data_IF_487271443793
#
_entry.id   IF_487271443793
#
_cell.length_a   1.000
_cell.length_b   1.000
_cell.length_c   1.000
_cell.angle_alpha   90.00
_cell.angle_beta   90.00
_cell.angle_gamma   90.00
#
_symmetry.space_group_name_H-M   'P 1'
#
loop_
_entity.id
_entity.type
_entity.pdbx_description
1 polymer ?
#
# COMPACT_ATOMS: atom_id res chain seq x y z
N UNK A 1 -3.03 19.09 -15.84
CA UNK A 1 -3.50 20.37 -15.37
C UNK A 1 -3.79 21.04 -13.64
N UNK A 2 -3.34 21.92 -13.53
CA UNK A 2 -3.08 22.59 -12.12
C UNK A 2 -4.56 23.76 -12.29
N UNK A 3 -5.69 23.66 -10.86
CA UNK A 3 -6.78 24.71 -11.12
C UNK A 3 -6.20 25.17 -9.75
N UNK A 4 -7.00 26.38 -9.41
CA UNK A 4 -7.27 27.15 -8.37
C UNK A 4 -8.51 26.97 -7.62
N UNK A 5 -8.26 26.30 -6.71
CA UNK A 5 -9.76 25.95 -5.62
C UNK A 5 -9.99 27.08 -4.56
N UNK A 6 -10.22 27.69 -3.94
CA UNK A 6 -10.90 28.42 -3.26
C UNK A 6 -8.77 28.61 -2.22
N UNK A 7 -7.94 29.41 -3.14
CA UNK A 7 -6.13 29.65 -2.65
C UNK A 7 -5.56 28.29 -2.45
N UNK A 8 -5.95 26.94 -2.85
CA UNK A 8 -5.26 25.52 -2.87
C UNK A 8 -5.09 25.74 -4.64
N UNK A 9 -3.98 25.06 -4.90
CA UNK A 9 -3.69 24.64 -6.51
C UNK A 9 -3.76 23.12 -6.53
N UNK A 10 -4.87 22.82 -6.77
CA UNK A 10 -5.21 21.10 -7.51
C UNK A 10 -4.82 20.70 -8.57
N UNK A 11 -3.58 19.84 -8.67
CA UNK A 11 -3.23 19.14 -9.87
C UNK A 11 -4.28 18.14 -10.01
N UNK A 12 -4.85 17.93 -11.92
CA UNK A 12 -5.47 17.03 -12.55
C UNK A 12 -4.62 16.30 -13.01
N UNK A 13 -5.18 14.97 -14.10
CA UNK A 13 -4.31 14.19 -15.10
C UNK A 13 -2.99 13.41 -14.85
N UNK A 14 -2.91 13.08 -13.45
CA UNK A 14 -1.44 13.04 -13.20
C UNK A 14 -1.12 11.57 -13.44
N UNK A 15 -0.38 11.20 -14.04
CA UNK A 15 0.27 9.61 -14.77
C UNK A 15 0.62 8.51 -13.40
N UNK A 16 -0.36 8.06 -13.06
CA UNK A 16 -0.29 7.37 -11.81
C UNK A 16 0.49 5.75 -12.51
N UNK A 17 1.77 5.85 -11.68
CA UNK A 17 2.34 4.44 -11.64
C UNK A 17 2.54 4.17 -10.56
N UNK A 18 2.58 2.73 -10.49
CA UNK A 18 3.41 2.10 -9.31
C UNK A 18 4.89 1.91 -9.83
N UNK A 19 5.73 2.06 -8.70
CA UNK A 19 7.34 1.78 -8.38
C UNK A 19 7.82 0.38 -8.15
N UNK A 20 8.30 -0.23 -9.17
CA UNK A 20 8.43 -1.09 -9.54
C UNK A 20 9.87 -1.32 -10.01
N UNK A 21 10.65 -1.78 -9.76
CA UNK A 21 12.34 -1.71 -9.79
C UNK A 21 12.86 -1.89 -8.25
N UNK A 22 14.11 -1.49 -8.50
CA UNK A 22 15.14 -1.34 -7.60
C UNK A 22 15.40 -0.19 -7.31
N UNK A 23 15.30 0.17 -5.72
CA UNK A 23 15.84 1.70 -5.21
C UNK A 23 14.51 1.99 -4.37
N UNK A 24 14.80 2.98 -3.55
CA UNK A 24 14.07 3.60 -2.70
C UNK A 24 13.10 4.29 -3.09
N UNK A 25 11.53 3.98 -2.83
CA UNK A 25 10.75 4.94 -3.13
C UNK A 25 10.55 6.56 -4.08
N UNK A 26 11.71 6.94 -3.50
CA UNK A 26 12.39 8.59 -3.50
C UNK A 26 13.19 8.15 -4.84
N UNK A 27 13.86 6.83 -4.96
CA UNK A 27 14.81 7.27 -6.31
C UNK A 27 14.17 6.47 -7.59
N UNK A 28 13.36 5.73 -6.94
CA UNK A 28 12.31 5.17 -8.13
C UNK A 28 11.37 6.37 -8.73
N UNK A 29 10.66 7.11 -7.85
CA UNK A 29 9.96 7.89 -8.29
C UNK A 29 10.58 9.38 -8.99
N UNK A 30 12.16 9.59 -8.59
CA UNK A 30 12.63 10.36 -9.55
C UNK A 30 13.16 10.01 -11.14
N UNK A 31 13.46 8.30 -11.18
CA UNK A 31 13.42 7.88 -12.22
C UNK A 31 12.55 8.30 -13.10
N UNK A 32 11.09 7.63 -12.45
CA UNK A 32 10.35 7.80 -13.39
C UNK A 32 9.98 9.42 -14.00
N UNK A 33 9.83 10.13 -12.59
CA UNK A 33 10.12 11.73 -12.90
C UNK A 33 10.82 11.91 -13.94
N UNK A 34 11.93 11.15 -14.34
CA UNK A 34 12.82 12.21 -15.07
C UNK A 34 12.57 10.92 -16.60
N UNK A 35 12.55 9.64 -16.77
CA UNK A 35 11.55 9.28 -17.91
C UNK A 35 10.13 10.17 -18.42
N UNK A 36 9.13 10.57 -17.49
CA UNK A 36 8.34 11.37 -17.73
C UNK A 36 8.55 12.84 -17.81
N UNK A 37 9.48 13.41 -17.51
CA UNK A 37 9.72 14.72 -17.56
C UNK A 37 9.02 15.32 -16.70
N UNK A 38 8.88 14.87 -15.42
CA UNK A 38 7.68 15.62 -14.64
C UNK A 38 8.29 16.93 -14.11
N UNK A 39 7.60 17.89 -13.67
CA UNK A 39 8.15 18.87 -12.86
C UNK A 39 7.80 18.99 -11.65
N UNK A 40 6.36 17.89 -11.11
CA UNK A 40 6.22 17.82 -9.94
C UNK A 40 5.67 16.28 -10.03
N UNK A 41 5.85 15.54 -8.64
CA UNK A 41 5.58 14.57 -7.93
C UNK A 41 4.59 14.47 -7.18
N UNK A 42 3.82 13.23 -6.30
CA UNK A 42 3.91 12.73 -5.26
C UNK A 42 3.73 11.58 -5.32
N UNK A 43 4.41 10.69 -4.12
CA UNK A 43 4.77 9.88 -3.79
C UNK A 43 4.42 9.06 -2.55
N UNK A 44 4.04 7.52 -2.55
CA UNK A 44 3.64 6.43 -1.93
C UNK A 44 4.33 5.85 -1.09
N UNK A 45 5.17 5.95 -0.37
CA UNK A 45 6.30 5.43 -0.13
C UNK A 45 5.77 3.75 0.87
N UNK A 46 4.60 3.50 1.19
CA UNK A 46 4.26 2.42 1.40
C UNK A 46 3.18 1.70 0.41
N UNK A 47 2.89 2.41 -0.29
CA UNK A 47 1.93 2.19 -1.57
C UNK A 47 2.52 1.53 -2.69
N UNK A 48 3.79 1.91 -2.51
CA UNK A 48 4.80 1.92 -3.71
C UNK A 48 4.10 2.48 -5.42
N UNK A 49 3.99 4.14 -5.03
CA UNK A 49 3.12 5.05 -6.01
C UNK A 49 3.72 5.89 -6.38
N UNK A 50 3.73 6.74 -7.48
CA UNK A 50 3.79 7.93 -7.99
C UNK A 50 3.20 8.45 -8.80
N UNK A 51 2.96 9.47 -8.57
CA UNK A 51 1.77 10.65 -9.63
C UNK A 51 2.35 11.21 -10.00
N UNK A 52 2.78 11.50 -11.36
CA UNK A 52 3.61 12.22 -11.91
C UNK A 52 3.08 13.45 -13.26
N UNK A 53 3.64 14.35 -12.58
CA UNK A 53 3.32 15.62 -13.73
C UNK A 53 3.88 16.29 -14.60
N UNK A 54 3.75 15.59 -15.95
CA UNK A 54 4.61 16.01 -16.75
C UNK A 54 4.55 17.92 -17.15
N UNK A 55 6.08 18.21 -17.78
CA UNK A 55 6.54 19.85 -17.93
C UNK A 55 5.17 20.05 -19.00
N UNK A 56 4.75 19.07 -19.90
CA UNK A 56 4.67 18.96 -21.74
C UNK A 56 2.65 18.86 -21.11
N UNK A 57 2.37 18.83 -19.97
CA UNK A 57 0.83 18.77 -19.50
C UNK A 57 0.41 20.23 -18.78
N UNK A 58 1.11 21.23 -18.27
CA UNK A 58 1.66 22.47 -18.22
C UNK A 58 1.17 23.28 -19.08
N UNK A 59 0.03 23.99 -18.76
CA UNK A 59 -0.06 25.58 -19.89
C UNK A 59 1.01 26.55 -19.17
N UNK A 60 0.73 28.09 -19.82
CA UNK A 60 1.86 28.98 -19.60
C UNK A 60 1.43 29.20 -18.27
N UNK A 61 -0.01 29.31 -18.27
CA UNK A 61 -0.64 29.57 -16.64
C UNK A 61 -0.13 28.80 -15.62
N UNK A 62 0.02 27.45 -15.62
CA UNK A 62 0.29 26.36 -15.12
C UNK A 62 1.75 26.83 -14.28
N UNK A 63 2.80 27.15 -15.81
CA UNK A 63 4.17 27.07 -15.13
C UNK A 63 4.55 28.01 -13.70
N UNK A 64 3.49 29.09 -13.81
CA UNK A 64 3.49 30.24 -12.44
C UNK A 64 2.48 29.03 -10.95
N UNK A 65 2.27 28.45 -11.41
CA UNK A 65 1.26 27.60 -10.23
C UNK A 65 1.89 26.60 -9.45
N UNK A 66 3.29 25.89 -9.98
CA UNK A 66 4.17 25.14 -9.71
C UNK A 66 5.34 25.87 -8.48
N UNK A 67 5.18 26.94 -8.22
CA UNK A 67 6.13 27.97 -7.61
C UNK A 67 5.49 27.95 -6.39
N UNK A 68 4.40 27.73 -5.80
CA UNK A 68 3.29 27.19 -4.77
C UNK A 68 3.30 25.84 -4.87
N UNK A 69 2.63 25.39 -2.94
CA UNK A 69 2.52 24.00 -2.98
C UNK A 69 1.34 23.84 -3.72
N UNK A 70 1.41 22.60 -4.18
CA UNK A 70 0.40 22.01 -5.11
C UNK A 70 -0.24 20.64 -4.74
N UNK A 71 -1.63 20.20 -5.00
CA UNK A 71 -2.15 19.15 -4.62
C UNK A 71 -2.68 18.08 -5.27
N UNK A 72 -2.04 17.19 -5.07
CA UNK A 72 -2.71 15.70 -5.96
C UNK A 72 -4.00 15.45 -5.95
N UNK A 73 -4.77 15.43 -7.40
CA UNK A 73 -6.96 15.62 -6.40
C UNK A 73 -6.89 14.11 -6.15
N UNK A 74 -6.36 13.22 -6.31
CA UNK A 74 -6.75 11.77 -6.66
C UNK A 74 -6.28 11.61 -5.14
N UNK A 75 -5.27 11.82 -4.50
CA UNK A 75 -4.96 11.89 -3.23
C UNK A 75 -5.87 12.38 -1.60
N UNK A 76 -6.07 13.85 -2.25
CA UNK A 76 -7.35 14.13 -1.60
C UNK A 76 -8.39 13.68 -1.72
N UNK A 77 -9.03 13.48 -3.04
CA UNK A 77 -10.22 12.37 -2.91
C UNK A 77 -9.93 10.33 -2.38
N UNK A 78 -9.14 10.24 -2.22
CA UNK A 78 -8.52 9.09 -1.21
C UNK A 78 -9.24 9.12 -0.24
N UNK A 79 -8.77 10.64 0.77
CA UNK A 79 -8.58 10.64 1.90
C UNK A 79 -9.79 11.59 2.12
N UNK A 80 -10.67 11.78 1.54
CA UNK A 80 -12.52 12.55 1.99
C UNK A 80 -12.63 11.43 3.08
N UNK A 81 -13.32 11.77 4.35
CA UNK A 81 -13.63 11.13 5.46
C UNK A 81 -15.51 10.47 4.56
N UNK A 82 -15.99 9.26 5.09
CA UNK A 82 -16.99 8.72 4.81
C UNK A 82 -17.04 8.70 3.04
N UNK A 83 -16.26 8.36 2.24
CA UNK A 83 -16.09 7.74 1.38
C UNK A 83 -15.51 6.84 1.28
N UNK A 84 -15.95 5.44 0.09
CA UNK A 84 -15.58 4.36 -0.01
C UNK A 84 -14.08 4.39 -0.75
N UNK A 85 -13.61 3.16 -0.53
CA UNK A 85 -12.39 2.65 -0.75
C UNK A 85 -12.13 2.75 -2.41
N UNK A 86 -13.52 2.39 -3.17
CA UNK A 86 -13.24 2.80 -4.91
C UNK A 86 -14.19 3.70 -5.07
N UNK A 87 -13.89 4.87 -5.47
CA UNK A 87 -14.55 6.45 -5.69
C UNK A 87 -14.05 6.54 -6.88
N UNK A 88 -15.15 7.20 -8.03
CA UNK A 88 -15.00 8.17 -9.45
C UNK A 88 -15.45 9.60 -8.94
N UNK A 89 -14.35 10.79 -9.07
CA UNK A 89 -15.30 11.70 -9.49
C UNK A 89 -15.14 11.99 -10.67
N UNK A 90 -16.11 12.81 -10.88
CA UNK A 90 -16.76 13.48 -12.07
C UNK A 90 -16.68 14.68 -12.23
N UNK A 91 -15.90 16.04 -12.57
CA UNK A 91 -16.06 17.29 -12.91
C UNK A 91 -16.45 18.03 -14.06
N UNK A 92 -16.93 19.18 -13.77
CA UNK A 92 -17.20 20.05 -15.38
C UNK A 92 -15.65 20.50 -14.94
N UNK A 93 -15.09 20.71 -16.02
CA UNK A 93 -13.98 21.63 -16.54
C UNK A 93 -14.24 23.15 -16.04
N UNK A 94 -13.73 23.63 -15.01
CA UNK A 94 -14.00 24.95 -14.74
C UNK A 94 -13.11 26.33 -15.85
N UNK A 95 -12.35 25.66 -16.68
CA UNK A 95 -11.27 26.52 -17.40
C UNK A 95 -11.61 26.01 -18.74
N UNK A 96 -12.44 25.25 -19.25
CA UNK A 96 -13.24 25.19 -20.85
C UNK A 96 -14.60 24.15 -20.76
N UNK A 97 -15.37 24.96 -20.79
CA UNK A 97 -16.38 24.32 -21.10
C UNK A 97 -17.09 23.16 -22.10
N UNK A 98 -18.15 22.65 -21.50
CA UNK A 98 -17.99 21.39 -22.59
C UNK A 98 -17.26 19.80 -21.98
N UNK A 99 -16.12 20.28 -21.56
CA UNK A 99 -15.11 19.43 -20.84
C UNK A 99 -15.10 19.13 -19.68
N UNK A 100 -15.12 17.84 -19.57
CA UNK A 100 -14.68 16.79 -18.25
C UNK A 100 -12.91 16.53 -16.91
N UNK A 101 -13.40 16.47 -16.43
CA UNK A 101 -12.17 15.78 -15.40
C UNK A 101 -12.99 14.64 -14.46
N UNK A 102 -11.47 13.27 -14.25
CA UNK A 102 -12.38 12.48 -14.22
C UNK A 102 -11.49 11.53 -13.76
N UNK A 103 -11.68 11.39 -12.03
CA UNK A 103 -10.53 11.18 -10.74
C UNK A 103 -10.97 9.66 -10.30
N UNK A 104 -10.23 8.48 -10.79
CA UNK A 104 -11.18 7.25 -10.43
C UNK A 104 -9.74 6.69 -9.65
N UNK A 105 -10.38 6.43 -8.35
CA UNK A 105 -9.62 5.37 -6.73
C UNK A 105 -9.91 4.08 -6.40
N UNK A 106 -9.08 3.14 -7.12
CA UNK A 106 -9.28 1.52 -6.88
C UNK A 106 -8.93 0.83 -5.36
N UNK A 107 -9.70 0.41 -4.74
CA UNK A 107 -8.97 0.09 -3.57
C UNK A 107 -8.10 1.04 -3.20
N UNK A 108 -8.85 2.46 -2.79
CA UNK A 108 -8.06 3.13 -1.60
C UNK A 108 -6.70 3.87 -2.39
N UNK A 109 -6.26 3.25 -3.54
CA UNK A 109 -5.27 3.85 -4.62
C UNK A 109 -5.41 4.56 -6.00
N UNK A 110 -5.27 5.86 -6.26
CA UNK A 110 -5.18 6.79 -7.61
C UNK A 110 -5.01 5.55 -8.95
N UNK A 111 -5.57 5.29 -9.92
CA UNK A 111 -5.51 4.39 -10.43
C UNK A 111 -5.08 5.10 -11.78
N UNK A 112 -4.45 4.34 -12.74
CA UNK A 112 -3.66 4.81 -13.95
C UNK A 112 -4.69 4.82 -15.18
N UNK A 113 -4.79 5.76 -15.80
CA UNK A 113 -5.46 5.67 -16.76
C UNK A 113 -7.22 6.21 -16.30
N UNK A 114 -7.40 6.72 -15.70
CA UNK A 114 -8.73 7.27 -14.61
C UNK A 114 -8.22 8.57 -13.70
N UNK A 115 -7.58 9.10 -14.14
CA UNK A 115 -6.72 10.40 -13.37
C UNK A 115 -6.91 11.28 -14.99
N UNK A 116 -7.95 12.02 -15.40
CA UNK A 116 -8.32 12.88 -16.58
C UNK A 116 -8.76 14.05 -16.66
N UNK A 117 -8.05 14.76 -17.58
CA UNK A 117 -8.82 16.41 -17.54
C UNK A 117 -9.02 16.67 -18.73
N UNK A 118 -9.71 17.62 -19.27
CA UNK A 118 -9.85 18.19 -20.99
C UNK A 118 -10.63 17.29 -21.96
N UNK A 119 -11.12 15.78 -21.10
CA UNK A 119 -11.86 14.97 -21.48
C UNK A 119 -13.39 15.47 -21.96
N UNK A 120 -13.88 14.81 -23.34
CA UNK A 120 -15.15 15.07 -23.90
C UNK A 120 -16.35 14.35 -23.29
N UNK A 121 -17.58 14.64 -23.79
CA UNK A 121 -18.75 13.86 -22.48
C UNK A 121 -19.06 12.53 -23.23
N UNK A 122 -18.09 11.88 -24.32
CA UNK A 122 -18.19 10.46 -24.98
C UNK A 122 -17.16 9.97 -24.15
N UNK A 123 -16.02 9.97 -24.03
CA UNK A 123 -14.97 9.45 -23.47
C UNK A 123 -15.46 9.75 -22.13
N UNK A 124 -16.07 10.67 -21.28
CA UNK A 124 -16.83 10.45 -20.07
C UNK A 124 -17.52 9.05 -19.61
N UNK A 125 -18.53 9.39 -20.47
CA UNK A 125 -19.74 8.26 -20.48
C UNK A 125 -18.16 6.80 -20.59
N UNK A 126 -17.95 6.70 -21.35
CA UNK A 126 -17.44 5.46 -21.56
C UNK A 126 -16.23 5.22 -20.28
N UNK A 127 -15.71 5.96 -19.79
CA UNK A 127 -14.96 5.68 -18.54
C UNK A 127 -15.21 5.48 -17.20
N UNK A 128 -16.92 6.16 -17.58
CA UNK A 128 -17.82 5.91 -15.79
C UNK A 128 -18.06 4.04 -16.35
N UNK A 129 -18.62 3.57 -17.76
CA UNK A 129 -18.69 2.58 -17.87
C UNK A 129 -17.72 1.54 -17.69
N UNK A 130 -15.90 1.45 -17.96
CA UNK A 130 -14.96 0.79 -17.41
C UNK A 130 -14.89 1.33 -17.16
N UNK A 131 -14.23 1.48 -15.87
CA UNK A 131 -14.88 2.00 -14.10
C UNK A 131 -15.59 0.97 -13.58
N UNK A 132 -17.15 0.75 -13.90
CA UNK A 132 -18.24 -0.22 -13.37
C UNK A 132 -17.92 -1.52 -13.53
N UNK A 133 -17.16 -1.79 -14.66
CA UNK A 133 -16.69 -3.02 -15.49
C UNK A 133 -15.22 -3.63 -14.27
N UNK A 134 -14.60 -2.67 -14.59
CA UNK A 134 -13.38 -2.69 -13.21
C UNK A 134 -13.48 -3.64 -12.21
N UNK A 135 -14.71 -3.10 -11.37
CA UNK A 135 -14.93 -3.31 -10.67
C UNK A 135 -16.18 -4.63 -10.16
N UNK A 136 -15.94 -4.92 -11.41
CA UNK A 136 -17.12 -6.56 -11.29
C UNK A 136 -17.95 -6.31 -10.12
N UNK A 137 -19.19 -5.57 -10.13
CA UNK A 137 -20.25 -5.43 -9.29
C UNK A 137 -19.61 -4.74 -7.79
N UNK A 138 -18.41 -4.41 -7.06
CA UNK A 138 -17.77 -4.03 -5.96
C UNK A 138 -18.52 -2.46 -5.46
N UNK A 139 -18.94 -2.06 -4.88
CA UNK A 139 -19.70 -0.85 -4.39
C UNK A 139 -18.89 0.32 -4.81
N UNK A 140 -19.01 1.64 -5.20
CA UNK A 140 -18.12 2.66 -4.91
C UNK A 140 -19.45 3.68 -5.00
N UNK A 141 -18.35 4.83 -4.83
CA UNK A 141 -19.15 6.37 -4.50
C UNK A 141 -18.75 6.88 -6.43
N UNK A 142 -19.99 7.75 -6.81
CA UNK A 142 -19.43 8.21 -8.18
C UNK A 142 -19.85 9.78 -7.31
N UNK A 143 -19.19 10.92 -7.26
CA UNK A 143 -19.00 12.06 -7.03
C UNK A 143 -18.57 12.93 -7.63
N UNK A 144 -19.16 14.53 -7.71
CA UNK A 144 -18.78 15.71 -8.44
C UNK A 144 -20.36 16.07 -8.90
N UNK A 145 -19.88 17.48 -9.58
CA UNK A 145 -20.62 18.45 -10.45
C UNK A 145 -21.28 17.96 -11.75
N UNK A 146 -21.07 16.93 -12.46
CA UNK A 146 -21.57 16.63 -13.85
C UNK A 146 -22.91 16.31 -13.40
N UNK A 147 -24.01 16.88 -14.71
CA UNK A 147 -25.45 16.97 -14.66
C UNK A 147 -25.74 15.51 -15.69
N UNK A 148 -26.32 15.00 -15.93
CA UNK A 148 -26.93 13.67 -16.68
C UNK A 148 -26.02 12.12 -16.05
N UNK A 149 -24.99 12.24 -15.45
CA UNK A 149 -24.22 10.27 -14.59
C UNK A 149 -25.42 10.53 -13.93
N UNK A 150 -25.93 9.31 -14.18
CA UNK A 150 -26.83 8.32 -12.83
C UNK A 150 -26.08 8.16 -12.21
N UNK A 151 -26.89 8.18 -10.62
CA UNK A 151 -26.01 7.79 -9.34
C UNK A 151 -24.93 8.55 -8.97
N UNK A 152 -24.83 9.76 -9.56
CA UNK A 152 -23.97 10.45 -9.00
C UNK A 152 -24.30 11.30 -7.61
N UNK A 153 -23.28 11.28 -6.45
CA UNK A 153 -23.54 12.28 -5.87
C UNK A 153 -22.72 13.99 -5.40
N UNK A 154 -24.07 14.66 -5.54
CA UNK A 154 -23.68 15.92 -5.90
C UNK A 154 -22.33 16.69 -5.14
N UNK A 155 -21.62 16.94 -5.44
CA UNK A 155 -20.06 17.15 -4.89
C UNK A 155 -19.46 18.61 -5.70
N UNK A 156 -19.28 19.84 -5.16
CA UNK A 156 -18.89 20.55 -5.98
C UNK A 156 -16.90 20.49 -5.31
N UNK A 157 -16.39 20.93 -6.60
CA UNK A 157 -14.88 20.90 -6.79
C UNK A 157 -14.49 21.82 -5.44
N UNK A 158 -14.94 22.58 -4.54
CA UNK A 158 -14.64 23.06 -3.57
C UNK A 158 -14.09 22.40 -2.32
N UNK A 159 -14.57 20.99 -2.23
CA UNK A 159 -14.18 20.09 -1.04
C UNK A 159 -12.81 19.63 -1.07
N UNK A 160 -12.41 19.73 -2.93
CA UNK A 160 -10.74 19.12 -2.66
C UNK A 160 -9.92 20.23 -2.24
N UNK A 161 -10.56 21.28 -1.85
CA UNK A 161 -9.47 22.65 -1.31
C UNK A 161 -9.65 22.33 0.20
N UNK A 162 -10.94 22.11 0.80
CA UNK A 162 -11.11 21.92 2.52
C UNK A 162 -10.42 20.60 2.36
N UNK A 163 -10.08 19.69 1.91
CA UNK A 163 -9.05 18.27 2.06
C UNK A 163 -7.54 18.22 1.61
N UNK A 164 -7.48 19.46 1.26
CA UNK A 164 -6.10 19.77 0.58
C UNK A 164 -5.17 19.65 1.52
N UNK A 165 -4.32 18.94 2.07
CA UNK A 165 -2.96 18.69 2.97
C UNK A 165 -1.89 17.97 2.86
N UNK A 166 -1.20 18.32 3.39
CA UNK A 166 0.35 17.89 3.59
C UNK A 166 0.38 16.52 2.61
N UNK A 167 -0.39 15.56 3.01
CA UNK A 167 -0.69 13.83 2.96
C UNK A 167 -0.76 13.87 1.12
N UNK A 168 -1.29 14.95 0.58
CA UNK A 168 -1.40 15.45 -1.02
C UNK A 168 -0.57 16.17 -1.65
N UNK A 169 0.35 16.88 -1.21
CA UNK A 169 1.61 17.91 -1.41
C UNK A 169 1.82 17.07 -2.32
N UNK A 170 2.42 17.87 -3.35
CA UNK A 170 3.23 17.22 -4.86
C UNK A 170 4.61 17.98 -4.22
N UNK A 171 5.46 17.61 -5.06
CA UNK A 171 7.01 17.96 -4.51
C UNK A 171 8.05 17.84 -5.62
N UNK A 172 9.12 19.04 -5.70
CA UNK A 172 9.77 18.81 -7.07
C UNK A 172 10.70 17.19 -7.05
N UNK A 173 10.47 16.70 -8.01
CA UNK A 173 12.13 15.26 -7.73
C UNK A 173 13.36 16.09 -7.12
N UNK A 174 14.29 15.77 -6.45
CA UNK A 174 15.18 16.06 -5.93
C UNK A 174 16.48 15.90 -7.36
N UNK A 175 16.99 16.66 -7.53
CA UNK A 175 17.99 16.84 -8.62
C UNK A 175 19.00 16.26 -7.56
N UNK A 176 19.63 15.10 -8.00
CA UNK A 176 21.41 14.70 -8.71
C UNK A 176 21.58 15.77 -9.97
N UNK A 177 22.04 16.81 -9.43
CA UNK A 177 22.34 18.02 -9.95
C UNK A 177 23.48 17.27 -11.40
N UNK A 178 23.00 17.69 -12.74
CA UNK A 178 24.24 17.86 -13.70
C UNK A 178 24.46 18.76 -14.04
N UNK A 179 25.99 18.77 -13.31
CA UNK A 179 27.01 19.83 -13.95
C UNK A 179 26.79 20.50 -15.39
N UNK A 180 25.71 21.21 -15.93
CA UNK A 180 26.31 22.35 -16.88
C UNK A 180 25.31 23.15 -17.03
N UNK A 181 24.93 24.75 -17.51
CA UNK A 181 24.74 26.10 -17.65
C UNK A 181 23.22 26.16 -17.61
N UNK A 182 22.73 27.55 -16.88
CA UNK A 182 21.84 27.82 -17.14
C UNK A 182 22.50 29.49 -16.87
N UNK A 183 22.90 29.80 -18.18
CA UNK A 183 22.91 31.18 -18.55
C UNK A 183 22.16 32.26 -18.24
N UNK A 184 22.63 33.09 -17.53
CA UNK A 184 21.89 34.92 -17.20
C UNK A 184 21.23 34.81 -17.75
N UNK A 185 20.15 35.31 -17.33
CA UNK A 185 19.33 36.91 -17.79
C UNK A 185 17.65 37.37 -16.63
N UNK A 186 18.09 37.97 -16.19
CA UNK A 186 18.38 39.15 -16.07
C UNK A 186 18.33 39.94 -14.69
N UNK A 187 19.12 41.05 -14.23
CA UNK A 187 18.58 42.14 -13.19
C UNK A 187 18.80 41.88 -11.44
N UNK A 188 19.74 41.35 -10.65
CA UNK A 188 20.92 41.70 -9.52
C UNK A 188 22.17 41.92 -9.73
N UNK A 189 22.35 41.97 -11.20
CA UNK A 189 23.92 43.06 -10.48
C UNK A 189 23.79 44.08 -9.67
N UNK A 190 24.54 44.35 -8.78
CA UNK A 190 25.20 45.38 -8.02
C UNK A 190 25.27 45.18 -6.68
N UNK A 191 24.73 43.95 -6.02
CA UNK A 191 24.74 44.40 -4.21
C UNK A 191 26.01 43.24 -3.83
N UNK A 192 26.44 42.43 -4.70
CA UNK A 192 27.35 41.40 -4.03
C UNK A 192 29.01 41.65 -4.80
N UNK A 193 29.59 42.44 -4.86
CA UNK A 193 30.36 42.50 -5.62
C UNK A 193 31.29 43.06 -4.63
N UNK A 194 31.86 43.05 -3.11
CA UNK A 194 32.38 43.90 -1.98
C UNK A 194 32.65 42.76 -1.29
N UNK A 195 32.38 41.81 -0.74
CA UNK A 195 32.97 40.67 0.42
C UNK A 195 33.56 39.56 0.01
N UNK A 196 33.82 39.43 -0.91
CA UNK A 196 34.22 37.75 -1.69
C UNK A 196 36.09 37.96 -1.75
N UNK A 197 37.26 38.59 -1.14
CA UNK A 197 38.28 38.43 -1.23
C UNK A 197 39.45 37.83 -0.30
N UNK A 198 39.21 37.56 0.63
CA UNK A 198 39.80 37.58 1.99
C UNK A 198 40.24 36.02 2.73
N UNK A 199 39.46 35.16 2.97
CA UNK A 199 38.84 34.51 3.82
C UNK A 199 38.83 32.95 3.07
N UNK A 200 39.87 32.57 1.40
CA UNK A 200 39.54 31.23 0.58
C UNK A 200 39.89 30.46 0.93
N UNK A 201 41.56 30.32 1.67
CA UNK A 201 42.36 29.28 1.36
C UNK A 201 42.60 28.26 2.63
N UNK A 202 42.19 28.60 3.59
CA UNK A 202 42.63 27.43 4.87
C UNK A 202 41.20 27.28 5.15
N UNK A 203 40.05 27.50 4.93
CA UNK A 203 38.64 26.94 4.71
C UNK A 203 38.51 25.73 4.13
N UNK A 204 39.02 26.33 2.79
CA UNK A 204 39.43 24.74 1.59
C UNK A 204 40.20 23.34 1.85
N UNK A 205 40.46 23.59 3.26
CA UNK A 205 41.34 22.17 2.64
C UNK A 205 40.49 21.62 4.21
N UNK A 206 40.29 22.26 4.74
CA UNK A 206 39.61 21.37 6.14
C UNK A 206 37.96 21.13 5.59
N UNK A 207 37.71 21.71 4.21
CA UNK A 207 36.15 21.53 3.97
C UNK A 207 36.43 20.12 2.71
N UNK A 208 38.33 19.77 2.34
CA UNK A 208 38.25 18.83 1.39
C UNK A 208 38.07 17.68 2.02
N UNK A 209 38.85 17.67 3.25
CA UNK A 209 38.70 16.48 4.18
C UNK A 209 37.43 15.88 5.08
N UNK A 210 36.64 16.96 4.87
CA UNK A 210 35.51 16.99 5.77
C UNK A 210 33.80 16.40 4.23
N UNK A 211 34.09 16.72 2.93
CA UNK A 211 33.39 16.78 2.10
C UNK A 211 33.22 15.96 0.73
N UNK A 212 34.32 14.98 0.65
CA UNK A 212 34.67 13.92 -0.30
C UNK A 212 33.03 13.04 0.46
N UNK A 213 32.29 12.77 -0.16
CA UNK A 213 30.67 12.29 0.21
C UNK A 213 31.05 10.74 -0.53
N UNK A 214 32.05 9.38 -0.32
CA UNK A 214 31.95 8.64 0.11
C UNK A 214 30.44 7.76 -0.38
N UNK A 215 30.05 7.29 -1.81
CA UNK A 215 28.90 6.97 -2.01
C UNK A 215 28.84 5.51 -1.13
N UNK A 216 27.57 6.12 -0.24
CA UNK A 216 26.80 5.32 0.53
C UNK A 216 26.99 3.65 0.41
N UNK A 217 28.05 3.18 1.12
CA UNK A 217 28.15 1.75 0.75
C UNK A 217 27.52 0.95 0.83
N UNK A 218 27.19 0.22 -0.17
CA UNK A 218 26.02 -0.65 -0.74
C UNK A 218 25.72 -1.50 0.52
N UNK A 219 26.82 -2.53 0.89
CA UNK A 219 27.16 -2.85 2.03
C UNK A 219 26.53 -1.93 3.30
N UNK A 220 26.65 -1.11 3.54
CA UNK A 220 26.11 -0.34 4.92
C UNK A 220 24.78 0.09 4.79
N UNK A 221 24.32 0.15 3.48
CA UNK A 221 22.96 0.41 3.24
C UNK A 221 22.10 -0.74 3.24
N UNK A 222 22.26 -2.17 2.98
CA UNK A 222 22.19 -3.81 3.32
C UNK A 222 21.90 -3.53 4.50
N UNK A 223 23.42 -3.44 5.46
CA UNK A 223 23.37 -3.95 6.74
C UNK A 223 22.07 -2.65 7.85
N UNK A 224 21.88 -1.56 6.85
CA UNK A 224 21.15 -0.60 8.45
C UNK A 224 19.77 -1.50 7.76
N UNK A 225 19.31 -1.79 6.44
CA UNK A 225 18.38 -2.45 6.09
C UNK A 225 17.96 -3.70 6.90
N UNK A 226 18.87 -4.44 7.25
CA UNK A 226 18.79 -5.50 7.97
C UNK A 226 18.81 -5.15 9.02
N UNK A 227 19.66 -4.20 9.86
CA UNK A 227 19.31 -3.70 11.32
C UNK A 227 17.99 -3.42 11.91
N UNK A 228 17.57 -2.63 10.82
CA UNK A 228 16.02 -2.26 10.90
C UNK A 228 14.74 -3.38 11.14
N UNK A 229 15.10 -4.56 10.29
CA UNK A 229 14.29 -5.66 10.04
C UNK A 229 14.13 -6.70 11.18
N UNK A 230 16.14 -7.00 11.61
CA UNK A 230 16.32 -7.58 12.97
C UNK A 230 15.42 -7.09 14.23
N UNK A 231 14.32 -5.71 14.21
CA UNK A 231 13.95 -5.24 15.26
C UNK A 231 12.21 -5.93 14.82
N UNK A 232 12.34 -6.32 13.98
CA UNK A 232 10.26 -6.43 13.22
C UNK A 232 10.44 -7.28 14.23
N UNK A 233 8.61 -7.54 14.82
CA UNK A 233 8.01 -8.65 15.67
C UNK A 233 8.19 -9.92 14.42
N UNK A 234 8.08 -11.30 14.44
CA UNK A 234 7.65 -12.28 13.89
C UNK A 234 7.56 -13.31 14.79
N UNK A 235 6.65 -14.41 14.52
CA UNK A 235 5.63 -15.40 14.80
C UNK A 235 6.01 -16.50 13.66
N UNK A 236 6.62 -18.00 14.53
CA UNK A 236 6.70 -19.00 13.57
C UNK A 236 5.26 -19.55 13.61
N UNK A 237 5.37 -20.55 12.01
CA UNK A 237 3.65 -20.93 12.00
C UNK A 237 3.33 -21.89 12.83
N UNK A 238 4.00 -22.79 13.70
CA UNK A 238 4.10 -23.46 14.96
C UNK A 238 3.29 -23.25 16.28
N UNK A 239 3.64 -21.50 16.18
CA UNK A 239 3.02 -20.97 17.54
C UNK A 239 1.74 -19.98 16.92
N UNK A 240 1.33 -20.40 16.18
CA UNK A 240 -0.26 -20.14 15.60
C UNK A 240 -1.59 -20.96 16.47
N UNK A 241 -0.63 -22.07 17.61
CA UNK A 241 -2.00 -23.03 17.98
C UNK A 241 -2.90 -22.10 18.90
N UNK A 242 -2.59 -20.79 19.67
CA UNK A 242 -3.30 -20.42 20.35
C UNK A 242 -4.53 -19.74 19.16
N UNK A 243 -4.21 -18.86 18.12
CA UNK A 243 -4.90 -18.45 17.53
C UNK A 243 -5.92 -19.48 16.53
N UNK A 244 -4.99 -20.72 16.57
CA UNK A 244 -6.66 -21.50 16.00
C UNK A 244 -7.30 -21.90 17.09
N UNK A 245 -6.94 -22.24 17.95
CA UNK A 245 -8.36 -22.24 19.10
C UNK A 245 -9.16 -21.33 19.70
N UNK A 246 -8.83 -19.87 19.80
CA UNK A 246 -9.54 -18.68 20.10
C UNK A 246 -10.37 -18.44 18.18
N UNK A 247 -10.09 -19.17 17.17
CA UNK A 247 -10.86 -19.35 15.86
C UNK A 247 -12.35 -19.92 15.85
N UNK A 248 -11.58 -21.26 16.60
CA UNK A 248 -12.30 -22.63 16.66
C UNK A 248 -13.70 -22.23 18.24
N UNK A 249 -13.20 -21.45 18.54
CA UNK A 249 -13.97 -21.23 20.02
C UNK A 249 -15.06 -19.73 19.50
N UNK A 250 -14.61 -19.18 18.22
CA UNK A 250 -15.56 -18.04 17.55
C UNK A 250 -16.93 -18.50 17.49
N UNK A 251 -18.11 -17.37 18.29
CA UNK A 251 -19.69 -17.95 17.97
C UNK A 251 -19.77 -18.20 16.29
N UNK A 252 -20.68 -19.04 16.04
CA UNK A 252 -21.02 -19.32 14.96
C UNK A 252 -22.25 -18.52 14.23
N UNK A 253 -23.04 -18.26 15.52
CA UNK A 253 -24.31 -17.16 15.27
C UNK A 253 -23.86 -15.89 16.22
N UNK A 254 -24.38 -15.00 15.89
CA UNK A 254 -24.64 -13.76 16.74
C UNK A 254 -25.82 -13.04 16.45
N UNK A 255 -27.00 -13.66 17.36
CA UNK A 255 -28.47 -13.01 17.19
C UNK A 255 -28.63 -13.03 15.62
N UNK A 256 -28.44 -14.01 15.06
CA UNK A 256 -29.03 -14.16 13.68
C UNK A 256 -27.98 -13.66 12.59
N UNK A 257 -26.86 -13.39 13.08
CA UNK A 257 -25.60 -13.37 12.11
C UNK A 257 -24.65 -14.23 12.09
N UNK A 258 -24.39 -15.13 11.22
CA UNK A 258 -23.50 -16.04 10.87
C UNK A 258 -22.21 -15.70 10.55
N UNK A 259 -21.00 -16.27 11.37
CA UNK A 259 -19.59 -15.98 11.29
C UNK A 259 -19.66 -16.36 9.39
N UNK A 260 -19.05 -15.31 9.16
CA UNK A 260 -18.70 -14.96 7.12
C UNK A 260 -17.27 -15.35 7.31
N UNK A 261 -16.37 -15.23 8.36
CA UNK A 261 -14.70 -15.10 7.60
C UNK A 261 -14.31 -13.97 9.13
N UNK A 262 -13.29 -14.45 8.75
CA UNK A 262 -11.91 -13.70 9.64
C UNK A 262 -10.52 -13.18 9.01
N UNK A 263 -9.63 -12.25 9.32
CA UNK A 263 -8.62 -11.59 8.38
C UNK A 263 -7.59 -10.84 9.75
N UNK A 264 -6.51 -11.37 10.06
CA UNK A 264 -5.91 -11.01 10.81
C UNK A 264 -4.18 -10.25 10.21
N UNK A 265 -3.61 -9.73 11.23
CA UNK A 265 -2.45 -9.28 10.37
C UNK A 265 -1.91 -8.51 11.96
N UNK A 266 -1.01 -8.62 11.97
CA UNK A 266 0.13 -7.89 12.88
C UNK A 266 0.34 -6.59 12.97
N UNK A 267 -0.18 -6.21 14.67
CA UNK A 267 0.80 -5.10 14.46
C UNK A 267 2.18 -4.69 14.86
N UNK A 268 2.60 -3.11 14.64
CA UNK A 268 3.89 -2.86 15.24
C UNK A 268 4.43 -3.81 16.44
N UNK A 269 3.92 -3.67 17.54
CA UNK A 269 3.63 -3.78 18.87
C UNK A 269 3.55 -5.60 18.67
N UNK A 270 3.87 -5.70 17.82
CA UNK A 270 3.56 -8.13 18.00
C UNK A 270 1.96 -8.34 18.48
N UNK A 271 1.20 -7.29 18.58
CA UNK A 271 -0.57 -7.86 18.65
C UNK A 271 -0.77 -8.17 17.69
N UNK A 272 -1.36 -9.75 17.61
CA UNK A 272 -2.35 -9.91 16.30
C UNK A 272 -4.42 -9.28 16.29
N UNK A 273 -3.97 -8.35 15.13
CA UNK A 273 -5.49 -7.73 15.24
C UNK A 273 -6.34 -8.97 14.12
N UNK A 274 -7.21 -9.05 13.75
CA UNK A 274 -8.84 -9.82 13.33
C UNK A 274 -9.65 -9.34 13.04
N UNK A 275 -10.24 -8.72 12.35
CA UNK A 275 -11.69 -8.20 11.90
C UNK A 275 -11.99 -9.81 11.53
N UNK A 276 -13.18 -9.77 12.19
CA UNK A 276 -14.19 -11.07 12.24
C UNK A 276 -15.68 -10.44 11.70
N UNK A 277 -15.73 -11.33 10.80
CA UNK A 277 -17.02 -10.60 9.95
C UNK A 277 -18.23 -11.54 10.11
N UNK A 278 -19.25 -11.17 10.45
CA UNK A 278 -20.49 -11.65 10.65
C UNK A 278 -21.60 -11.15 9.81
N UNK A 279 -22.20 -11.90 8.84
CA UNK A 279 -23.32 -12.12 7.83
C UNK A 279 -24.50 -12.14 7.87
N UNK A 280 -25.47 -11.50 7.58
CA UNK A 280 -27.33 -11.55 8.06
C UNK A 280 -28.00 -13.05 7.54
N UNK A 281 -27.67 -14.17 8.29
CA UNK A 281 -28.43 -14.72 8.06
C UNK A 281 -29.71 -15.22 8.00
N UNK A 282 -30.21 -14.88 8.72
CA UNK A 282 -32.20 -15.30 9.42
C UNK A 282 -32.88 -14.09 8.75
N UNK A 283 -34.32 -13.93 8.81
CA UNK A 283 -34.70 -12.95 8.74
C UNK A 283 -35.16 -11.95 9.83
N UNK A 284 -35.23 -13.08 11.09
CA UNK A 284 -35.64 -12.42 12.58
C UNK A 284 -34.38 -11.65 12.68
N UNK A 285 -32.98 -11.84 12.10
CA UNK A 285 -31.68 -11.07 12.90
C UNK A 285 -31.98 -9.65 12.62
N UNK A 286 -31.71 -8.77 14.05
CA UNK A 286 -31.65 -7.58 13.47
C UNK A 286 -30.54 -6.98 14.20
N UNK A 287 -29.83 -5.77 14.01
CA UNK A 287 -29.03 -5.06 14.38
C UNK A 287 -28.60 -4.93 15.86
N UNK A 288 -30.68 -5.13 16.52
CA UNK A 288 -30.88 -5.13 17.97
C UNK A 288 -30.12 -6.37 18.67
N UNK A 289 -30.86 -7.33 17.85
CA UNK A 289 -30.41 -8.93 18.24
C UNK A 289 -29.22 -8.99 18.26
N UNK A 290 -28.19 -8.44 17.03
CA UNK A 290 -27.29 -8.89 17.19
C UNK A 290 -25.90 -8.25 18.29
N UNK A 291 -26.16 -7.25 18.68
CA UNK A 291 -25.93 -6.01 19.96
C UNK A 291 -26.04 -6.76 21.25
N UNK A 292 -27.43 -7.39 20.99
CA UNK A 292 -27.73 -7.78 22.70
C UNK A 292 -27.18 -9.38 22.93
N UNK A 293 -27.27 -9.82 21.54
CA UNK A 293 -26.13 -11.71 21.79
C UNK A 293 -24.88 -11.47 21.78
N UNK A 294 -24.15 -10.05 21.46
CA UNK A 294 -22.52 -9.60 20.97
C UNK A 294 -22.01 -9.96 22.63
N UNK A 295 -20.43 -10.68 22.82
CA UNK A 295 -19.79 -11.31 23.30
C UNK A 295 -19.29 -9.39 24.19
N UNK A 296 -19.09 -9.39 25.63
CA UNK A 296 -18.90 -8.37 26.59
C UNK A 296 -17.61 -7.35 25.81
N UNK A 297 -16.69 -8.63 25.46
CA UNK A 297 -15.47 -7.93 24.89
C UNK A 297 -15.36 -7.59 23.92
N UNK A 298 -16.17 -7.67 22.80
CA UNK A 298 -16.42 -7.27 21.74
C UNK A 298 -17.73 -5.38 21.54
N UNK A 299 -18.01 -5.13 22.71
CA UNK A 299 -19.35 -4.54 22.32
C UNK A 299 -18.42 -2.95 22.25
N UNK A 300 -17.46 -2.74 22.32
CA UNK A 300 -17.18 -1.39 21.73
C UNK A 300 -15.96 -1.41 20.36
N UNK A 301 -16.05 -2.92 19.82
CA UNK A 301 -15.23 -3.14 18.75
C UNK A 301 -15.98 -3.64 17.74
N UNK A 302 -17.09 -3.15 16.88
CA UNK A 302 -17.99 -3.30 16.11
C UNK A 302 -18.53 -2.29 15.53
N UNK A 303 -18.78 -2.44 14.47
CA UNK A 303 -19.35 -1.76 13.29
C UNK A 303 -19.98 -2.06 12.18
N UNK A 304 -21.24 -1.88 11.64
CA UNK A 304 -22.42 -2.27 11.18
C UNK A 304 -21.90 -1.88 9.27
N UNK A 305 -21.84 -2.62 8.70
CA UNK A 305 -22.19 -2.42 6.99
C UNK A 305 -22.93 -3.09 6.48
N UNK A 306 -24.02 -2.66 6.43
CA UNK A 306 -25.46 -3.26 5.88
C UNK A 306 -25.34 -4.34 6.00
N UNK A 307 -25.74 -5.55 5.42
CA UNK A 307 -25.92 -7.10 5.54
C UNK A 307 -24.64 -7.85 6.66
N UNK A 308 -23.47 -6.76 6.59
CA UNK A 308 -22.32 -7.61 7.87
C UNK A 308 -22.20 -6.74 8.95
N UNK A 309 -21.68 -7.65 9.87
CA UNK A 309 -21.36 -6.53 11.05
C UNK A 309 -19.56 -6.76 11.31
N UNK A 310 -18.91 -5.59 11.25
CA UNK A 310 -17.77 -6.03 11.25
C UNK A 310 -16.67 -6.15 12.74
N UNK A 311 -16.42 -6.73 13.50
CA UNK A 311 -15.75 -6.66 14.53
C UNK A 311 -14.21 -7.09 14.51
N UNK A 312 -13.90 -6.13 15.25
CA UNK A 312 -12.07 -5.88 15.79
C UNK A 312 -12.31 -6.49 16.62
N UNK A 313 -10.68 -7.46 16.66
CA UNK A 313 -11.02 -8.52 17.89
C UNK A 313 -9.27 -8.49 18.01
N UNK A 314 -8.58 -9.06 19.19
CA UNK A 314 -7.17 -9.14 19.43
C UNK A 314 -7.58 -10.87 19.30
N UNK A 315 -6.31 -11.29 18.77
CA UNK A 315 -6.09 -12.67 19.23
C UNK A 315 -5.10 -13.25 19.44
N UNK A 316 -5.07 -14.61 20.63
CA UNK A 316 -4.17 -14.89 21.10
C UNK A 316 -3.21 -16.10 20.31
N UNK A 317 -1.96 -15.71 20.81
CA UNK A 317 -0.65 -16.08 19.83
C UNK A 317 0.44 -16.31 20.76
N UNK A 318 1.18 -17.61 20.17
CA UNK A 318 2.24 -17.89 21.31
C UNK A 318 3.31 -16.91 20.74
N UNK A 319 4.62 -17.17 21.58
CA UNK A 319 5.59 -16.28 21.74
C UNK A 319 6.03 -15.92 20.18
N UNK A 320 6.11 -14.07 20.61
CA UNK A 320 6.78 -13.51 19.18
C UNK A 320 8.24 -13.25 19.37
N UNK A 321 9.05 -13.62 18.37
CA UNK A 321 10.53 -13.24 18.48
C UNK A 321 10.93 -12.00 17.55
N UNK A 322 11.71 -11.70 17.31
CA UNK A 322 12.65 -11.11 16.98
C UNK A 322 13.49 -11.18 15.42
N UNK A 323 12.49 -10.84 14.11
CA UNK A 323 13.44 -11.62 12.94
C UNK A 323 14.82 -11.73 12.97
N UNK A 324 15.76 -10.49 13.82
CA UNK A 324 16.80 -10.67 13.79
C UNK A 324 17.33 -12.12 14.26
N UNK A 325 16.45 -13.45 15.59
CA UNK A 325 16.80 -14.16 16.19
C UNK A 325 16.97 -15.75 15.15
N UNK A 326 15.72 -15.38 13.98
CA UNK A 326 15.84 -16.08 12.79
C UNK A 326 16.77 -15.80 11.42
N UNK A 327 17.01 -15.17 11.62
CA UNK A 327 18.71 -14.74 10.73
C UNK A 327 19.49 -15.33 11.33
N UNK A 328 19.71 -15.10 12.35
CA UNK A 328 20.77 -15.58 12.91
C UNK A 328 20.83 -17.46 12.92
N UNK A 329 19.67 -17.73 13.05
CA UNK A 329 19.73 -19.10 13.02
C UNK A 329 18.48 -19.55 11.24
N UNK A 330 19.28 -18.64 10.18
CA UNK A 330 18.65 -18.66 9.08
C UNK A 330 19.25 -20.36 8.39
N UNK A 331 18.25 -21.05 8.12
CA UNK A 331 18.70 -22.37 7.21
C UNK A 331 19.54 -21.77 5.62
N UNK A 332 20.35 -22.84 5.23
CA UNK A 332 20.74 -23.24 4.06
C UNK A 332 19.72 -23.02 2.72
N UNK A 333 20.14 -22.99 1.66
CA UNK A 333 18.49 -22.90 0.48
C UNK A 333 18.68 -24.53 0.37
N UNK A 334 19.34 -25.38 0.88
CA UNK A 334 18.87 -26.59 -0.27
C UNK A 334 18.47 -27.19 1.02
N UNK A 335 18.76 -26.93 2.90
CA UNK A 335 17.91 -27.26 3.68
C UNK A 335 16.02 -27.02 3.44
N UNK A 336 15.97 -25.47 3.01
CA UNK A 336 14.94 -25.08 2.46
C UNK A 336 14.38 -26.08 1.43
N UNK A 337 14.35 -25.79 0.24
CA UNK A 337 14.19 -26.91 -0.47
C UNK A 337 13.93 -28.51 -0.03
N UNK A 338 14.74 -28.80 0.25
CA UNK A 338 15.04 -30.62 0.92
C UNK A 338 13.67 -30.60 1.74
N UNK A 339 13.60 -30.02 2.96
CA UNK A 339 13.05 -30.40 4.14
C UNK A 339 11.70 -29.27 3.98
N UNK A 340 11.72 -28.64 3.93
CA UNK A 340 10.20 -27.87 4.18
C UNK A 340 9.83 -27.69 2.29
N UNK A 341 10.68 -27.59 1.61
CA UNK A 341 9.94 -27.83 0.03
C UNK A 341 8.89 -29.20 -0.02
N UNK A 342 9.93 -30.61 0.28
CA UNK A 342 9.33 -31.57 0.26
C UNK A 342 8.23 -31.93 1.50
N UNK A 343 8.04 -31.37 2.30
CA UNK A 343 6.90 -31.24 3.31
C UNK A 343 5.97 -30.29 3.00
N UNK A 344 5.99 -28.92 2.21
CA UNK A 344 5.13 -28.21 1.49
C UNK A 344 4.31 -29.75 0.21
N UNK A 345 5.01 -30.50 -0.46
CA UNK A 345 4.51 -31.13 -1.76
C UNK A 345 3.81 -32.14 -0.97
N UNK A 346 4.51 -32.92 0.00
CA UNK A 346 3.65 -34.20 1.00
C UNK A 346 2.04 -33.52 1.01
N UNK A 347 2.02 -32.39 1.64
CA UNK A 347 0.53 -31.60 2.46
C UNK A 347 -0.01 -31.10 0.51
N UNK A 348 0.32 -31.32 -0.08
CA UNK A 348 -0.83 -30.73 -1.64
C UNK A 348 -1.86 -31.78 -1.02
N UNK A 349 -2.39 -32.90 -0.56
CA UNK A 349 -3.50 -33.85 -0.33
C UNK A 349 -4.34 -32.96 0.35
N UNK A 350 -3.85 -32.23 1.27
CA UNK A 350 -4.76 -31.39 2.20
C UNK A 350 -5.14 -30.06 2.00
N UNK A 351 -4.54 -29.70 0.51
CA UNK A 351 -4.48 -28.46 -0.03
C UNK A 351 -3.95 -27.94 -0.53
N UNK A 352 -3.90 -26.43 -1.14
CA UNK A 352 -2.78 -25.88 -1.63
C UNK A 352 -1.15 -25.57 -1.19
N UNK A 353 -0.26 -26.30 -1.12
CA UNK A 353 0.83 -25.32 -0.79
C UNK A 353 1.54 -24.84 -1.35
N UNK A 354 2.12 -23.79 -1.52
CA UNK A 354 3.34 -22.90 -2.39
C UNK A 354 4.72 -22.19 -1.81
N UNK A 355 5.22 -22.69 -2.18
CA UNK A 355 6.77 -22.01 -1.95
C UNK A 355 7.15 -20.92 -2.74
N UNK A 356 7.47 -19.46 -3.36
CA UNK A 356 8.38 -18.90 -4.27
C UNK A 356 9.36 -18.90 -4.55
N UNK A 357 10.13 -18.90 -5.53
CA UNK A 357 11.61 -19.28 -5.59
C UNK A 357 12.50 -17.60 -4.67
N UNK A 358 13.79 -18.27 -4.52
CA UNK A 358 14.31 -17.53 -3.70
C UNK A 358 14.65 -16.04 -4.35
N UNK A 359 14.59 -14.95 -3.39
CA UNK A 359 14.84 -13.91 -3.29
C UNK A 359 15.87 -13.28 -2.71
N UNK A 360 16.53 -11.87 -2.71
CA UNK A 360 17.07 -11.32 -1.98
C UNK A 360 16.23 -10.54 -0.91
N UNK A 361 16.74 -11.20 -0.05
CA UNK A 361 15.82 -10.52 1.85
C UNK A 361 16.86 -8.95 1.91
N UNK A 362 16.00 -7.89 1.89
CA UNK A 362 16.34 -6.28 2.23
C UNK A 362 17.62 -6.25 1.28
N UNK A 363 17.40 -6.69 0.34
CA UNK A 363 18.32 -5.68 -1.02
C UNK A 363 18.04 -5.30 -1.83
N UNK A 364 16.15 -4.64 -1.66
CA UNK A 364 15.27 -4.07 -2.70
C UNK A 364 15.95 -2.53 -3.10
N UNK A 365 16.49 -2.95 -4.59
CA UNK A 365 17.53 -1.46 -5.02
C UNK A 365 18.89 -1.61 -4.65
N UNK A 366 19.54 -2.77 -3.86
CA UNK A 366 20.70 -2.96 -4.45
C UNK A 366 21.32 -3.75 -4.68
N UNK A 367 22.28 -3.10 -5.91
CA UNK A 367 23.00 -4.16 -6.50
C UNK A 367 23.50 -5.31 -6.09
N UNK A 368 23.00 -6.61 -6.44
CA UNK A 368 23.30 -8.31 -5.71
C UNK A 368 24.88 -8.37 -5.83
N UNK A 369 25.43 -7.89 -6.81
CA UNK A 369 26.98 -8.38 -6.97
C UNK A 369 27.89 -7.19 -5.87
N UNK A 370 27.30 -6.14 -5.49
CA UNK A 370 28.03 -5.12 -4.49
C UNK A 370 28.01 -5.92 -2.86
N UNK A 371 27.04 -7.31 -2.94
CA UNK A 371 26.74 -7.03 -1.01
C UNK A 371 27.32 -8.75 -1.02
N UNK A 372 27.47 -8.51 0.33
CA UNK A 372 28.99 -10.06 1.37
C UNK A 372 27.52 -10.37 2.06
N UNK A 373 27.48 -11.51 2.53
CA UNK A 373 26.98 -12.33 3.74
C UNK A 373 25.39 -11.66 3.51
N UNK A 374 24.75 -12.03 2.34
CA UNK A 374 23.61 -11.54 2.07
C UNK A 374 22.33 -12.71 2.55
N UNK A 375 21.28 -12.20 3.26
CA UNK A 375 19.78 -13.70 3.75
C UNK A 375 19.31 -13.31 1.90
N UNK A 376 18.41 -14.34 1.88
CA UNK A 376 17.42 -14.57 0.90
C UNK A 376 15.93 -15.07 1.70
N UNK A 377 15.00 -14.90 0.53
CA UNK A 377 13.93 -14.52 1.51
C UNK A 377 12.65 -15.74 0.53
N UNK A 378 11.93 -16.34 0.70
CA UNK A 378 10.78 -17.08 -0.05
C UNK A 378 9.69 -17.02 0.86
N UNK A 379 8.77 -16.43 -0.18
CA UNK A 379 6.94 -16.44 0.79
C UNK A 379 6.65 -17.90 0.54
N UNK A 380 5.71 -18.68 1.19
CA UNK A 380 5.25 -19.94 1.63
C UNK A 380 3.62 -19.57 1.71
N UNK A 381 2.58 -20.52 0.93
CA UNK A 381 1.31 -20.26 1.49
C UNK A 381 1.08 -21.36 1.68
N UNK A 382 -0.29 -21.35 2.22
CA UNK A 382 -1.50 -23.00 2.60
C UNK A 382 -2.94 -22.13 2.11
N UNK A 383 -3.45 -22.40 1.35
CA UNK A 383 -4.41 -22.37 0.99
C UNK A 383 -5.32 -23.70 0.93
N UNK A 384 -6.42 -24.02 1.88
CA UNK A 384 -7.54 -25.28 2.12
C UNK A 384 -7.85 -25.26 3.21
N UNK A 385 -8.59 -26.28 3.75
CA UNK A 385 -9.85 -26.44 4.98
C UNK A 385 -8.96 -25.66 6.31
N UNK A 386 -9.82 -24.99 7.12
CA UNK A 386 -9.26 -24.81 8.51
C UNK A 386 -9.20 -25.80 9.01
N UNK A 387 -9.57 -27.09 8.65
CA UNK A 387 -9.61 -28.62 9.43
C UNK A 387 -7.42 -28.94 9.59
N UNK A 388 -7.08 -28.24 8.63
CA UNK A 388 -5.80 -28.76 7.86
C UNK A 388 -4.65 -27.77 9.17
N UNK A 389 -5.04 -26.95 9.59
CA UNK A 389 -4.61 -25.78 10.09
C UNK A 389 -3.06 -26.25 11.63
N UNK A 390 -3.45 -27.18 11.72
CA UNK A 390 -2.67 -28.50 12.81
C UNK A 390 -1.42 -28.92 11.94
N UNK A 391 -1.25 -28.57 10.77
CA UNK A 391 -0.35 -29.54 9.84
C UNK A 391 0.95 -27.87 10.24
N UNK A 392 0.40 -26.44 10.18
CA UNK A 392 1.10 -26.11 10.36
C UNK A 392 2.05 -26.11 11.74
N UNK A 393 1.75 -26.46 12.68
CA UNK A 393 2.18 -27.31 13.96
C UNK A 393 3.78 -28.39 13.38
N UNK A 394 3.71 -28.23 12.34
CA UNK A 394 4.42 -29.78 12.01
C UNK A 394 5.67 -28.52 11.01
N UNK A 395 5.55 -27.31 10.64
CA UNK A 395 6.17 -26.70 9.71
C UNK A 395 7.50 -26.46 10.41
N UNK A 396 9.02 -25.85 9.96
CA UNK A 396 10.03 -26.01 10.34
C UNK A 396 10.14 -24.39 11.24
N UNK A 397 11.09 -24.01 12.41
CA UNK A 397 11.02 -23.06 13.40
C UNK A 397 11.15 -22.09 12.68
N UNK A 398 11.89 -22.02 11.48
CA UNK A 398 12.20 -21.10 10.58
C UNK A 398 11.06 -20.62 9.60
N UNK A 399 10.07 -21.08 9.62
CA UNK A 399 8.54 -20.61 9.04
C UNK A 399 7.93 -19.63 9.98
N UNK A 400 8.00 -18.42 9.36
CA UNK A 400 7.51 -17.22 9.75
C UNK A 400 6.20 -16.71 9.37
N UNK A 401 5.34 -16.39 10.02
CA UNK A 401 3.85 -15.96 9.72
C UNK A 401 3.84 -14.62 9.54
N UNK A 402 3.31 -14.16 7.91
CA UNK A 402 2.98 -12.35 8.01
C UNK A 402 1.28 -12.50 7.62
N UNK A 403 0.42 -13.62 7.42
CA UNK A 403 -0.88 -13.29 7.12
C UNK A 403 -2.20 -14.31 7.67
N UNK A 404 -3.26 -14.21 7.89
CA UNK A 404 -3.87 -15.51 7.94
C UNK A 404 -5.63 -14.64 7.62
N UNK A 405 -6.18 -15.84 6.93
CA UNK A 405 -7.54 -15.27 6.56
C UNK A 405 -7.97 -16.16 6.44
N UNK A 406 -9.89 -16.61 7.15
CA UNK A 406 -10.58 -17.53 6.65
C UNK A 406 -11.89 -16.89 6.31
N UNK A 407 -12.39 -17.63 5.25
CA UNK A 407 -13.65 -17.26 4.54
C UNK A 407 -15.01 -18.63 4.89
N UNK A 408 -15.57 -18.20 5.58
CA UNK A 408 -16.68 -18.92 5.48
C UNK A 408 -17.28 -19.50 4.10
N UNK A 409 -17.78 -20.50 3.19
CA UNK A 409 -18.17 -20.71 2.26
C UNK A 409 -19.83 -20.92 2.88
N UNK A 410 -20.66 -20.57 1.64
CA UNK A 410 -22.10 -20.51 2.04
C UNK A 410 -22.42 -22.11 1.28
N UNK A 411 -21.78 -22.74 0.10
CA UNK A 411 -22.22 -23.64 -0.02
C UNK A 411 -21.09 -24.42 -0.81
N UNK A 412 -20.29 -25.43 0.65
CA UNK A 412 -19.26 -25.94 0.28
C UNK A 412 -19.14 -27.23 0.02
N UNK A 413 -19.05 -27.80 -1.31
CA UNK A 413 -19.19 -29.15 -1.52
C UNK A 413 -17.83 -29.61 -0.87
N UNK A 414 -17.94 -30.84 0.36
CA UNK A 414 -17.26 -31.17 1.40
C UNK A 414 -16.33 -32.37 0.49
N UNK A 415 -14.92 -31.84 0.36
CA UNK A 415 -14.34 -32.27 -0.59
C UNK A 415 -12.76 -32.62 0.28
N UNK A 416 -11.86 -32.91 -0.52
CA UNK A 416 -10.36 -32.71 0.31
C UNK A 416 -9.69 -32.06 0.72
N UNK A 417 -9.87 -31.12 -0.77
CA UNK A 417 -9.40 -29.61 -0.32
C UNK A 417 -10.58 -28.62 -0.33
N UNK A 418 -11.67 -28.98 -0.44
CA UNK A 418 -12.98 -28.02 0.28
C UNK A 418 -13.50 -28.11 1.01
N UNK A 419 -13.72 -26.87 2.41
CA UNK A 419 -15.04 -27.14 3.49
C UNK A 419 -15.72 -25.48 3.08
N UNK A 420 -16.23 -25.96 4.46
CA UNK A 420 -17.13 -24.74 5.11
C UNK A 420 -16.37 -23.53 5.27
N UNK A 421 -15.04 -23.54 6.16
CA UNK A 421 -13.77 -22.70 6.40
C UNK A 421 -12.95 -23.21 5.77
N UNK A 422 -12.34 -22.08 4.67
CA UNK A 422 -11.32 -22.24 4.00
C UNK A 422 -10.21 -20.94 4.90
N UNK A 423 -9.40 -21.52 5.06
CA UNK A 423 -8.13 -21.09 5.89
C UNK A 423 -7.54 -20.68 4.18
N UNK A 424 -6.55 -19.45 4.43
CA UNK A 424 -5.42 -18.75 3.59
C UNK A 424 -4.44 -18.70 4.82
N UNK A 425 -3.07 -19.21 4.65
CA UNK A 425 -2.27 -18.82 5.96
C UNK A 425 -1.03 -18.64 4.85
N UNK A 426 -0.35 -17.12 5.01
CA UNK A 426 0.93 -16.47 4.41
C UNK A 426 2.26 -16.48 5.14
N UNK A 427 3.06 -16.44 4.64
CA UNK A 427 4.51 -16.56 5.31
C UNK A 427 5.71 -16.03 5.01
N UNK A 428 6.59 -16.27 5.35
CA UNK A 428 8.31 -16.17 4.76
C UNK A 428 9.08 -17.33 5.48
N UNK A 429 10.29 -17.73 4.86
CA UNK A 429 11.09 -18.03 5.62
C UNK A 429 12.50 -17.24 5.15
N UNK A 430 13.33 -17.16 6.01
CA UNK A 430 14.45 -16.36 5.61
C UNK A 430 15.53 -17.31 5.99
N UNK A 431 16.90 -17.45 5.01
CA UNK A 431 17.68 -18.21 4.34
C UNK A 431 19.01 -17.37 4.18
N UNK A 432 19.70 -18.41 4.77
CA UNK A 432 21.32 -17.54 4.94
C UNK A 432 22.16 -17.79 3.09
N UNK A 433 22.35 -16.41 2.87
CA UNK A 433 22.62 -16.51 1.79
C UNK A 433 24.33 -16.50 1.02
#
# INVERSE_FOLDING_TARGET
MIIDVNGKKVAFGLAWKRLVGGGTPESMAIARAREHKSVLIWTDDEALQVGLLPAADLTEKDVGAVKVPVFAAAKIVSRIPGLKKNVLLALNNPNKTGTFILVGIYKGKPRDKFDLADISGEILEQKVAEYRDLLKNEPFDLIGDVRGIEGIYSTPIGVLAEHADEGSAMHRPKAQLPVRKVGIAVGIVLACFLIAKVASPVIMKKWRDYHDPKQPNPQKLYDDVIAQARMTPSLKATDLGPWYQWFRELPWDVGGWRLAGTSCSFTPSAVMVCAVDYKRALTQGTYKTFVAALPEQWKHAYKFDQDVVHVQATSPIGPVGKVGQFLDQAPTENAVTMDFGSQLQGYQVAGKFTITPFGLFGADGIDASALQNTYKVATWTMDGPARDFELLGQFPPYALVSSISVVVQSDPQSTIDNSMFKATVKGQVLIRG
#
